data_IF_316485117462
#
_entry.id   IF_316485117462
#
_cell.length_a   1.000
_cell.length_b   1.000
_cell.length_c   1.000
_cell.angle_alpha   90.00
_cell.angle_beta   90.00
_cell.angle_gamma   90.00
#
_symmetry.space_group_name_H-M   'P 1'
#
loop_
_entity.id
_entity.type
_entity.pdbx_description
1 polymer ?
#
# COMPACT_ATOMS: atom_id res chain seq x y z
N UNK A 1 -13.51 -10.17 -21.63
CA UNK A 1 -14.49 -9.37 -21.84
C UNK A 1 -13.74 -8.09 -21.54
N UNK A 2 -12.69 -7.69 -22.06
CA UNK A 2 -11.75 -7.00 -21.52
C UNK A 2 -11.44 -5.46 -21.66
N UNK A 3 -12.47 -4.69 -22.60
CA UNK A 3 -13.20 -3.68 -23.02
C UNK A 3 -13.67 -3.00 -22.28
N UNK A 4 -14.71 -2.94 -21.17
CA UNK A 4 -15.40 -2.51 -20.42
C UNK A 4 -13.99 -2.07 -19.14
N UNK A 5 -13.63 -3.01 -18.67
CA UNK A 5 -12.26 -3.45 -17.69
C UNK A 5 -11.51 -1.83 -18.01
N UNK A 6 -10.62 -1.99 -19.36
CA UNK A 6 -9.98 -0.76 -19.32
C UNK A 6 -10.65 0.46 -19.90
N UNK A 7 -11.93 0.73 -20.30
CA UNK A 7 -12.61 2.00 -20.06
C UNK A 7 -12.71 2.38 -18.30
N UNK A 8 -13.09 1.59 -17.79
CA UNK A 8 -12.98 1.75 -16.28
C UNK A 8 -12.16 2.03 -15.88
N UNK A 9 -10.82 1.35 -15.90
CA UNK A 9 -9.50 1.70 -14.90
C UNK A 9 -9.03 2.88 -16.12
N UNK A 10 -9.21 2.83 -17.04
CA UNK A 10 -8.42 4.14 -17.91
C UNK A 10 -9.28 5.97 -17.25
N UNK A 11 -10.72 6.12 -17.22
CA UNK A 11 -10.86 6.60 -16.45
C UNK A 11 -10.16 7.31 -15.33
N UNK A 12 -9.58 6.37 -14.40
CA UNK A 12 -8.98 6.99 -13.07
C UNK A 12 -7.61 7.52 -14.05
N UNK A 13 -6.90 8.79 -13.43
CA UNK A 13 -6.20 9.40 -13.54
C UNK A 13 -4.47 8.84 -13.46
N UNK A 14 -3.71 8.63 -14.61
CA UNK A 14 -2.30 7.94 -14.26
C UNK A 14 -2.51 6.51 -14.17
N UNK A 15 -3.28 5.87 -14.81
CA UNK A 15 -3.65 4.57 -15.11
C UNK A 15 -3.21 4.42 -17.00
N UNK A 16 -2.61 3.43 -17.34
CA UNK A 16 -2.70 2.88 -18.62
C UNK A 16 -2.94 1.83 -19.37
N UNK A 17 -3.16 1.54 -19.86
CA UNK A 17 -3.41 0.42 -21.09
C UNK A 17 -2.71 -0.97 -20.24
N UNK A 18 -1.60 -1.20 -20.30
CA UNK A 18 -0.56 -1.61 -19.72
C UNK A 18 -1.29 -2.24 -18.22
N UNK A 19 -1.32 -1.58 -17.29
CA UNK A 19 -1.90 -1.50 -15.67
C UNK A 19 -3.20 -2.85 -15.87
N UNK A 20 -4.42 -1.76 -16.88
CA UNK A 20 -5.26 -2.67 -16.73
C UNK A 20 -5.00 -4.53 -17.69
N UNK A 21 -3.91 -4.73 -18.43
CA UNK A 21 -3.99 -5.73 -18.81
C UNK A 21 -3.31 -6.63 -17.44
N UNK A 22 -2.05 -5.83 -16.92
CA UNK A 22 -1.98 -6.59 -15.51
C UNK A 22 -3.21 -6.65 -14.41
N UNK A 23 -3.95 -5.90 -14.05
CA UNK A 23 -4.87 -5.53 -13.03
C UNK A 23 -5.75 -6.86 -13.92
N UNK A 24 -6.33 -6.92 -14.59
CA UNK A 24 -7.04 -7.76 -15.54
C UNK A 24 -7.00 -9.34 -15.37
N UNK A 25 -5.39 -9.36 -15.63
CA UNK A 25 -4.64 -11.12 -15.66
C UNK A 25 -4.73 -11.41 -13.94
N UNK A 26 -4.24 -10.85 -13.10
CA UNK A 26 -4.10 -10.78 -12.05
C UNK A 26 -5.67 -10.91 -10.97
N UNK A 27 -6.91 -10.24 -10.90
CA UNK A 27 -7.85 -10.18 -10.15
C UNK A 27 -9.06 -10.72 -11.20
N UNK A 28 -8.94 -10.63 -12.54
CA UNK A 28 -10.37 -10.69 -13.16
C UNK A 28 -11.10 -10.76 -13.72
N UNK A 29 -11.79 -9.05 -12.32
CA UNK A 29 -12.92 -8.45 -12.66
C UNK A 29 -12.66 -7.08 -11.91
N UNK A 30 -13.70 -6.44 -12.58
CA UNK A 30 -13.67 -5.05 -11.76
C UNK A 30 -14.05 -5.16 -10.55
N UNK A 31 -14.82 -5.63 -9.61
CA UNK A 31 -15.23 -6.00 -8.38
C UNK A 31 -13.85 -6.44 -7.35
N UNK A 32 -13.55 -7.38 -8.02
CA UNK A 32 -12.12 -7.63 -7.33
C UNK A 32 -11.17 -6.87 -7.09
N UNK A 33 -10.96 -5.56 -8.03
CA UNK A 33 -10.00 -5.11 -8.18
C UNK A 33 -10.19 -3.73 -7.39
N UNK A 34 -11.50 -3.56 -7.14
CA UNK A 34 -12.14 -2.21 -6.12
C UNK A 34 -12.22 -2.58 -4.55
N UNK A 35 -12.14 -3.70 -4.60
CA UNK A 35 -11.69 -4.42 -2.81
C UNK A 35 -10.95 -5.22 -2.85
N UNK A 36 -9.35 -4.80 -3.51
CA UNK A 36 -8.29 -5.18 -3.56
C UNK A 36 -7.51 -4.09 -2.65
N UNK A 37 -6.87 -4.74 -1.63
CA UNK A 37 -6.24 -3.36 -0.89
C UNK A 37 -4.71 -2.99 -1.91
N UNK A 38 -4.31 -2.42 -0.75
CA UNK A 38 -2.85 -1.66 -1.68
C UNK A 38 -1.76 -2.49 -1.60
N UNK A 39 -2.37 -3.13 -0.16
CA UNK A 39 -0.72 -4.46 -1.22
C UNK A 39 -0.31 -5.33 -1.88
N UNK A 40 -2.11 -5.98 -2.42
CA UNK A 40 -2.21 -6.94 -3.64
C UNK A 40 -2.30 -6.03 -4.90
N UNK A 41 -2.72 -4.94 -4.67
CA UNK A 41 -2.80 -4.17 -6.04
C UNK A 41 -0.91 -3.57 -6.27
N UNK A 42 -0.35 -3.28 -5.13
CA UNK A 42 1.38 -3.41 -5.49
C UNK A 42 1.87 -4.60 -5.78
N UNK A 43 1.61 -6.06 -5.64
CA UNK A 43 1.91 -7.30 -6.04
C UNK A 43 1.79 -7.37 -7.52
N UNK A 44 1.36 -6.38 -8.79
CA UNK A 44 1.43 -6.71 -9.36
C UNK A 44 2.75 -5.96 -10.20
N UNK A 45 3.22 -6.64 -11.32
CA UNK A 45 4.32 -5.95 -12.27
C UNK A 45 3.82 -4.95 -13.01
N UNK A 46 4.83 -3.81 -12.79
CA UNK A 46 5.03 -2.76 -13.27
C UNK A 46 3.98 -1.27 -12.64
N UNK A 47 3.08 -2.12 -11.55
CA UNK A 47 2.34 -1.14 -11.29
C UNK A 47 3.36 -0.48 -10.13
N UNK A 48 3.48 0.56 -9.99
CA UNK A 48 4.12 1.59 -9.28
C UNK A 48 3.29 2.18 -8.09
N UNK A 49 3.82 2.44 -6.95
CA UNK A 49 2.91 2.99 -5.13
C UNK A 49 2.19 3.87 -6.06
N UNK A 50 2.50 5.03 -6.89
CA UNK A 50 1.46 6.13 -6.96
C UNK A 50 0.72 6.06 -7.90
N UNK A 51 0.79 5.03 -8.69
CA UNK A 51 -0.78 4.20 -9.33
C UNK A 51 -1.56 3.50 -8.29
N UNK A 52 -1.00 2.57 -7.38
CA UNK A 52 -1.30 2.09 -6.45
C UNK A 52 -2.36 2.77 -5.79
N UNK A 53 -2.09 3.79 -4.98
CA UNK A 53 -2.47 4.57 -4.17
C UNK A 53 -3.50 5.62 -4.69
N UNK A 54 -3.60 6.16 -5.52
CA UNK A 54 -3.97 6.12 -6.93
C UNK A 54 -5.64 5.92 -6.83
N UNK A 55 -5.34 4.66 -7.55
CA UNK A 55 -6.75 3.76 -8.06
C UNK A 55 -7.29 3.20 -6.60
N UNK A 56 -6.84 3.36 -5.42
CA UNK A 56 -7.27 2.52 -4.60
C UNK A 56 -8.14 4.03 -3.65
N UNK A 57 -7.41 5.08 -3.73
CA UNK A 57 -8.18 6.43 -3.16
C UNK A 57 -9.10 6.76 -4.35
N UNK A 58 -9.00 6.51 -5.75
CA UNK A 58 -9.93 7.00 -6.37
C UNK A 58 -10.96 6.00 -6.24
N UNK A 59 -11.12 4.79 -5.75
CA UNK A 59 -12.40 3.99 -5.32
C UNK A 59 -13.02 4.61 -3.81
N UNK A 60 -12.02 4.75 -3.02
CA UNK A 60 -12.31 5.22 -1.51
C UNK A 60 -12.80 6.11 -1.10
N UNK A 61 -12.18 7.78 -2.43
CA UNK A 61 -12.44 9.08 -1.66
C UNK A 61 -14.02 8.91 -1.74
N UNK A 62 -15.08 9.67 -0.75
CA UNK A 62 -16.36 10.17 -1.18
C UNK A 62 -17.11 10.82 -2.35
N UNK A 63 -17.77 10.47 -2.94
CA UNK A 63 -18.35 11.32 -4.14
C UNK A 63 -18.01 12.86 -3.43
N UNK A 64 -17.33 14.05 -4.09
CA UNK A 64 -17.59 15.22 -3.49
C UNK A 64 -18.73 15.57 -4.40
N UNK A 65 -19.72 16.28 -3.72
CA UNK A 65 -20.95 16.81 -3.93
C UNK A 65 -20.79 17.99 -3.85
N UNK A 66 -20.79 18.92 -5.02
CA UNK A 66 -20.15 19.90 -5.32
C UNK A 66 -21.77 21.02 -5.07
N UNK A 67 -22.42 21.17 -4.05
CA UNK A 67 -23.16 22.22 -3.18
C UNK A 67 -22.55 22.74 -1.51
N UNK A 68 -21.76 23.81 -1.24
CA UNK A 68 -21.81 24.24 -0.17
C UNK A 68 -23.42 24.58 0.07
N UNK A 69 -24.38 24.17 0.39
CA UNK A 69 -25.15 24.75 1.00
C UNK A 69 -25.24 25.15 2.28
N UNK A 70 -24.56 26.20 2.58
CA UNK A 70 -24.89 26.93 3.71
C UNK A 70 -23.45 26.32 4.53
N UNK A 71 -22.86 27.36 5.16
CA UNK A 71 -21.94 27.96 5.95
C UNK A 71 -21.92 29.19 6.62
N UNK A 72 -22.24 29.42 7.78
CA UNK A 72 -22.67 29.97 8.84
C UNK A 72 -21.03 30.26 9.79
N UNK A 73 -20.33 31.47 9.50
CA UNK A 73 -18.59 31.45 9.94
C UNK A 73 -18.81 31.51 12.01
N UNK A 74 -17.22 31.30 11.93
CA UNK A 74 -16.85 31.19 13.63
C UNK A 74 -16.96 29.76 14.14
N UNK A 75 -16.29 29.51 15.40
CA UNK A 75 -14.70 29.92 15.55
C UNK A 75 -13.75 29.18 15.87
N UNK A 76 -12.35 28.87 15.70
CA UNK A 76 -11.33 28.68 16.79
C UNK A 76 -11.00 29.43 18.38
N UNK A 77 -10.89 29.29 19.38
CA UNK A 77 -9.44 28.11 19.73
C UNK A 77 -8.95 27.57 21.15
N UNK A 78 -8.19 25.89 20.22
CA UNK A 78 -7.05 25.74 21.26
C UNK A 78 -7.46 24.52 22.69
N UNK A 79 -6.58 23.75 22.71
CA UNK A 79 -6.00 23.22 23.75
C UNK A 79 -6.88 21.82 24.68
N UNK A 80 -6.41 20.62 24.43
CA UNK A 80 -6.68 19.48 25.42
C UNK A 80 -7.39 18.88 26.15
N UNK A 81 -7.48 17.53 27.02
CA UNK A 81 -6.21 16.45 27.00
C UNK A 81 -7.19 15.02 25.78
N UNK A 82 -6.34 14.57 24.97
CA UNK A 82 -5.99 13.13 25.86
C UNK A 82 -6.79 11.70 25.55
N UNK A 83 -6.13 10.62 25.19
CA UNK A 83 -5.78 9.85 24.68
C UNK A 83 -5.73 8.59 25.55
N UNK A 84 -5.66 7.67 24.97
CA UNK A 84 -4.16 6.69 24.79
C UNK A 84 -4.33 6.34 23.67
N UNK A 85 -2.80 6.78 23.38
CA UNK A 85 -2.05 5.55 22.09
C UNK A 85 -1.28 4.11 22.73
N UNK A 86 -1.70 3.21 22.53
CA UNK A 86 -0.68 2.29 22.78
C UNK A 86 0.30 1.54 21.42
N UNK A 87 0.90 1.74 21.12
CA UNK A 87 2.27 0.65 19.71
C UNK A 87 2.39 -0.41 20.41
N UNK A 88 2.72 -1.03 18.84
CA UNK A 88 3.08 -2.39 18.78
C UNK A 88 3.40 -3.55 19.41
N UNK A 89 3.31 -4.43 19.19
CA UNK A 89 4.54 -5.75 18.91
C UNK A 89 4.70 -6.25 17.86
N UNK A 90 5.37 -5.58 16.59
CA UNK A 90 6.41 -6.33 15.97
C UNK A 90 6.88 -7.95 16.09
N UNK A 91 6.08 -8.68 15.63
CA UNK A 91 7.68 -9.95 15.68
C UNK A 91 8.72 -10.41 13.68
N UNK A 92 9.23 -9.92 13.79
CA UNK A 92 9.86 -10.36 12.78
C UNK A 92 10.07 -11.66 12.55
N UNK A 93 9.91 -12.44 11.48
CA UNK A 93 10.24 -14.12 10.99
C UNK A 93 11.12 -14.00 10.11
N UNK A 94 12.11 -13.36 10.05
CA UNK A 94 13.32 -13.73 9.12
C UNK A 94 13.77 -14.94 9.64
N UNK A 95 13.52 -16.27 8.05
CA UNK A 95 13.52 -17.69 7.67
C UNK A 95 14.72 -17.47 7.35
N UNK A 96 15.68 -16.96 7.31
CA UNK A 96 16.93 -17.11 6.06
C UNK A 96 18.38 -18.38 6.97
N UNK A 97 17.42 -19.70 6.78
CA UNK A 97 18.46 -20.52 7.33
C UNK A 97 19.45 -21.03 6.38
N UNK A 98 20.65 -20.55 6.41
CA UNK A 98 21.96 -21.07 6.46
C UNK A 98 23.07 -20.49 6.90
N UNK A 99 23.52 -20.29 8.04
CA UNK A 99 24.76 -20.11 8.56
C UNK A 99 25.82 -20.04 8.04
N UNK A 100 27.18 -19.16 8.08
CA UNK A 100 28.16 -19.31 8.90
C UNK A 100 28.44 -17.74 9.32
N UNK A 101 29.00 -17.67 10.33
CA UNK A 101 29.95 -17.02 10.46
C UNK A 101 30.62 -16.56 11.76
N UNK A 102 32.09 -15.81 11.94
CA UNK A 102 33.00 -15.64 13.04
C UNK A 102 33.96 -16.73 12.64
N UNK A 103 34.98 -16.15 13.54
CA UNK A 103 36.74 -15.74 13.61
C UNK A 103 37.57 -15.44 14.43
N UNK A 104 38.06 -16.47 14.85
CA UNK A 104 39.70 -15.92 15.76
C UNK A 104 39.52 -15.39 17.56
N UNK A 105 39.79 -15.54 18.05
CA UNK A 105 41.25 -16.01 18.49
C UNK A 105 41.46 -16.80 19.72
N UNK A 106 42.28 -17.50 19.54
CA UNK A 106 43.87 -16.68 20.88
C UNK A 106 44.91 -17.98 20.47
N UNK A 107 45.79 -17.64 21.01
CA UNK A 107 47.35 -18.14 20.84
C UNK A 107 48.07 -19.12 21.96
N UNK A 108 48.38 -20.32 21.92
CA UNK A 108 49.64 -20.48 22.53
C UNK A 108 49.74 -21.91 22.34
N UNK A 109 51.45 -22.68 21.91
CA UNK A 109 52.73 -22.59 21.87
C UNK A 109 52.90 -23.90 22.64
N UNK A 110 53.76 -24.59 22.53
CA UNK A 110 54.90 -25.14 22.77
C UNK A 110 54.65 -27.10 22.22
N UNK A 111 55.97 -27.85 22.50
CA UNK A 111 56.60 -29.32 22.09
C UNK A 111 55.59 -30.26 22.49
N UNK A 112 55.87 -30.89 20.57
CA UNK A 112 57.07 -32.71 21.13
C UNK A 112 57.09 -33.32 19.66
#
# INVERSE_FOLDING_TARGET
MDFFLGDALTSVRHVNKTDVVTLGSTFGSLSNIMDASMEDLARCPGIGERKVGRLHDTFHEPFKSAVPIHAPVAENPTNNEACPPLEAKETRNTSGSKRKAVVQAEREEDDA
#
